data_IF_254067151650
#
_entry.id   IF_254067151650
#
_cell.length_a   1.000
_cell.length_b   1.000
_cell.length_c   1.000
_cell.angle_alpha   90.00
_cell.angle_beta   90.00
_cell.angle_gamma   90.00
#
_symmetry.space_group_name_H-M   'P 1'
#
loop_
_entity.id
_entity.type
_entity.pdbx_description
1 polymer ?
#
# COMPACT_ATOMS: atom_id res chain seq x y z
N UNK A 1 16.49 -10.17 -10.73
CA UNK A 1 17.57 -10.30 -9.50
C UNK A 1 16.54 -10.20 -7.80
N UNK A 2 15.95 -11.30 -7.63
CA UNK A 2 15.44 -11.65 -6.09
C UNK A 2 16.05 -10.66 -5.28
N UNK A 3 15.31 -10.10 -4.46
CA UNK A 3 15.96 -9.69 -2.94
C UNK A 3 16.98 -10.67 -2.07
N UNK A 4 16.64 -12.00 -2.17
CA UNK A 4 17.55 -12.79 -2.11
C UNK A 4 18.94 -12.80 -2.31
N UNK A 5 19.11 -12.08 -3.76
CA UNK A 5 20.47 -11.97 -3.88
C UNK A 5 21.05 -10.68 -3.71
N UNK A 6 20.19 -9.52 -3.47
CA UNK A 6 20.54 -8.59 -2.64
C UNK A 6 20.83 -8.86 -1.01
N UNK A 7 20.03 -9.58 -0.76
CA UNK A 7 20.41 -9.89 0.89
C UNK A 7 21.94 -10.69 1.13
N UNK A 8 22.01 -11.52 0.37
CA UNK A 8 23.38 -12.51 0.30
C UNK A 8 24.60 -11.45 -0.05
N UNK A 9 24.59 -10.33 -1.24
CA UNK A 9 25.59 -9.65 -1.72
C UNK A 9 25.92 -8.19 -1.00
N UNK A 10 24.87 -7.65 -0.77
CA UNK A 10 24.88 -6.46 -0.36
C UNK A 10 23.68 -6.38 0.59
N UNK A 11 23.77 -6.81 2.33
CA UNK A 11 22.69 -6.87 3.22
C UNK A 11 22.36 -5.48 3.92
N UNK A 12 23.58 -4.58 3.74
CA UNK A 12 22.85 -3.09 4.14
C UNK A 12 21.55 -2.77 3.11
N UNK A 13 21.89 -2.55 1.55
CA UNK A 13 21.00 -2.20 0.51
C UNK A 13 19.61 -3.03 1.08
N UNK A 14 19.44 -3.95 1.15
CA UNK A 14 18.51 -5.24 1.38
C UNK A 14 17.51 -4.39 2.61
N UNK A 15 18.17 -4.48 3.94
CA UNK A 15 17.82 -3.97 5.36
C UNK A 15 16.99 -2.31 4.59
N UNK A 16 17.67 -1.51 4.04
CA UNK A 16 17.36 -0.32 3.73
C UNK A 16 15.97 -0.45 2.88
N UNK A 17 15.75 -1.15 2.27
CA UNK A 17 14.58 -1.73 1.31
C UNK A 17 13.70 -2.42 1.78
N UNK A 18 14.05 -3.09 2.67
CA UNK A 18 13.17 -4.35 3.08
C UNK A 18 12.08 -3.71 4.20
N UNK A 19 12.93 -3.33 5.30
CA UNK A 19 12.19 -2.41 6.25
C UNK A 19 11.49 -1.50 6.11
N UNK A 20 11.58 -0.43 5.25
CA UNK A 20 10.63 0.92 5.00
C UNK A 20 9.40 0.01 4.01
N UNK A 21 9.46 -0.85 3.02
CA UNK A 21 8.37 -1.58 2.46
C UNK A 21 7.69 -2.50 3.32
N UNK A 22 8.56 -3.01 4.06
CA UNK A 22 7.89 -3.75 5.21
C UNK A 22 6.46 -3.22 6.02
N UNK A 23 7.25 -2.07 6.62
CA UNK A 23 6.76 -0.94 7.47
C UNK A 23 5.82 -0.13 6.46
N UNK A 24 6.19 -0.11 5.70
CA UNK A 24 4.82 0.53 4.58
C UNK A 24 3.47 -0.08 4.24
N UNK A 25 4.36 -1.26 4.06
CA UNK A 25 2.32 -1.99 3.94
C UNK A 25 2.06 -2.18 5.44
N UNK A 26 2.59 -2.81 6.08
CA UNK A 26 2.09 -2.54 7.70
C UNK A 26 1.45 -1.75 8.22
N UNK A 27 1.15 -0.34 8.20
CA UNK A 27 1.10 1.26 8.21
C UNK A 27 -0.55 0.99 7.22
N UNK A 28 -0.07 0.62 5.80
CA UNK A 28 -1.26 0.83 5.22
C UNK A 28 -2.51 -0.53 5.31
N UNK A 29 -1.85 -1.49 5.76
CA UNK A 29 -2.93 -1.97 6.41
C UNK A 29 -3.54 -2.23 7.79
N UNK A 30 -2.88 -1.36 8.69
CA UNK A 30 -3.34 -1.48 9.97
C UNK A 30 -4.56 0.52 9.52
N UNK A 31 -4.28 1.26 9.10
CA UNK A 31 -5.17 2.13 8.52
C UNK A 31 -6.48 2.00 8.36
N UNK A 32 -6.72 0.56 6.95
CA UNK A 32 -7.38 0.05 6.88
C UNK A 32 -8.81 -0.63 8.50
N UNK A 33 -7.87 -1.34 8.76
CA UNK A 33 -8.37 -1.59 10.35
C UNK A 33 -8.85 -0.88 11.14
N UNK A 34 -8.01 0.20 11.23
CA UNK A 34 -8.17 1.60 12.60
C UNK A 34 -9.71 2.06 11.50
N UNK A 35 -9.76 2.71 10.18
CA UNK A 35 -10.52 3.01 9.78
C UNK A 35 -11.71 2.30 9.92
N UNK A 36 -11.84 0.84 9.83
CA UNK A 36 -13.21 -0.22 9.44
C UNK A 36 -13.70 -0.18 11.20
N UNK A 37 -12.55 -0.29 12.34
CA UNK A 37 -12.94 -0.04 13.63
C UNK A 37 -13.44 1.18 14.17
N UNK A 38 -12.85 1.91 13.31
CA UNK A 38 -14.48 3.46 13.34
C UNK A 38 -15.03 4.05 13.37
N UNK A 39 -15.80 2.50 12.15
CA UNK A 39 -16.81 2.74 11.86
C UNK A 39 -17.68 1.90 12.17
N UNK A 40 -17.26 1.31 13.23
CA UNK A 40 -17.99 0.14 13.84
C UNK A 40 -18.06 -1.40 13.43
N UNK A 41 -17.07 -1.48 12.99
CA UNK A 41 -16.41 -3.06 12.24
C UNK A 41 -15.28 -3.31 13.78
N UNK A 42 -15.23 -4.28 14.98
CA UNK A 42 -14.16 -4.21 15.90
C UNK A 42 -13.54 -5.81 14.90
N UNK A 43 -13.71 -6.32 14.18
CA UNK A 43 -13.08 -7.40 13.57
C UNK A 43 -11.70 -7.37 13.79
N UNK A 44 -10.58 -6.21 12.95
CA UNK A 44 -9.14 -6.16 13.26
C UNK A 44 -9.08 -6.14 14.59
N UNK A 45 -9.30 -5.32 15.21
CA UNK A 45 -9.25 -5.13 16.56
C UNK A 45 -9.07 -6.28 17.22
N UNK A 46 -10.16 -7.15 17.26
CA UNK A 46 -10.29 -8.19 17.79
C UNK A 46 -9.61 -9.96 17.80
N UNK A 47 -9.07 -9.81 16.18
CA UNK A 47 -8.32 -10.33 16.01
C UNK A 47 -6.80 -10.49 16.36
N UNK A 48 -6.87 -8.79 17.04
CA UNK A 48 -5.13 -8.70 17.29
C UNK A 48 -4.31 -8.23 16.25
N UNK A 49 -5.07 -7.31 15.07
CA UNK A 49 -4.20 -6.99 13.95
C UNK A 49 -4.14 -5.77 13.66
N UNK A 50 -4.44 -4.89 14.59
CA UNK A 50 -4.06 -3.38 14.83
C UNK A 50 -3.00 -3.36 15.78
N UNK A 51 -1.45 -3.56 15.29
CA UNK A 51 -0.63 -3.94 15.83
C UNK A 51 0.50 -3.48 14.79
N UNK A 52 2.07 -3.03 15.20
CA UNK A 52 2.90 -2.71 14.24
C UNK A 52 3.74 -4.04 14.11
N UNK A 53 3.77 -4.91 15.30
CA UNK A 53 4.48 -6.48 14.87
C UNK A 53 4.09 -6.84 13.73
N UNK A 54 5.57 -6.60 12.93
CA UNK A 54 5.47 -7.44 11.25
C UNK A 54 4.75 -9.14 11.35
N UNK A 55 5.07 -9.81 12.52
CA UNK A 55 4.84 -10.95 12.83
C UNK A 55 3.06 -11.77 12.02
N UNK A 56 2.50 -10.46 12.39
CA UNK A 56 0.97 -10.71 12.47
C UNK A 56 1.00 -10.35 11.28
N UNK A 57 1.55 -9.64 10.18
CA UNK A 57 1.11 -9.17 9.04
C UNK A 57 1.49 -9.79 8.06
N UNK A 58 2.90 -10.90 7.89
CA UNK A 58 3.64 -11.50 7.21
C UNK A 58 2.89 -12.54 6.74
N UNK A 59 3.32 -13.06 5.37
CA UNK A 59 2.32 -14.60 4.86
C UNK A 59 3.41 -15.33 4.31
N UNK A 60 3.44 -16.42 4.94
CA UNK A 60 4.43 -17.27 4.76
C UNK A 60 4.82 -17.69 3.42
N UNK A 61 3.76 -17.39 2.37
CA UNK A 61 4.09 -17.57 1.07
C UNK A 61 4.56 -16.66 0.01
N UNK A 62 3.86 -15.18 0.50
CA UNK A 62 3.92 -13.71 0.30
C UNK A 62 5.44 -13.73 0.50
N UNK A 63 5.77 -13.97 1.84
CA UNK A 63 6.83 -13.73 1.86
C UNK A 63 8.43 -14.33 1.24
N UNK A 64 7.99 -15.43 0.90
CA UNK A 64 8.55 -16.27 -0.34
C UNK A 64 9.10 -15.93 -0.94
N UNK A 65 7.57 -15.36 -1.78
CA UNK A 65 7.61 -14.93 -3.23
C UNK A 65 8.27 -13.78 -3.82
N UNK A 66 8.29 -12.83 -2.36
CA UNK A 66 9.06 -11.58 -2.20
C UNK A 66 10.64 -11.77 -2.20
N UNK A 67 10.92 -12.78 -1.73
CA UNK A 67 12.48 -12.94 -1.65
C UNK A 67 12.95 -13.85 -2.70
N UNK A 68 12.30 -14.83 -3.53
CA UNK A 68 12.57 -15.04 -5.05
C UNK A 68 12.26 -14.57 -5.64
N UNK A 69 11.03 -14.03 -6.12
CA UNK A 69 10.70 -13.80 -7.24
C UNK A 69 10.60 -11.83 -7.25
N UNK A 70 11.48 -11.30 -6.19
CA UNK A 70 10.75 -9.28 -5.94
C UNK A 70 9.63 -9.22 -5.84
N UNK A 71 8.62 -9.96 -5.76
CA UNK A 71 7.13 -9.71 -5.38
C UNK A 71 6.45 -10.32 -4.50
N UNK A 72 5.50 -9.99 -3.71
CA UNK A 72 4.74 -11.12 -3.21
C UNK A 72 3.64 -9.75 -2.31
N UNK A 73 3.35 -10.49 -1.33
CA UNK A 73 1.75 -10.12 -0.43
C UNK A 73 1.93 -9.84 1.12
N UNK A 74 1.56 -9.28 1.75
CA UNK A 74 1.07 -9.26 3.37
C UNK A 74 -0.05 -9.78 3.65
N UNK A 75 -0.36 -10.77 4.83
CA UNK A 75 -1.72 -11.00 4.95
C UNK A 75 -2.72 -9.89 5.41
N UNK A 76 -3.54 -9.81 4.69
CA UNK A 76 -4.48 -8.94 4.52
C UNK A 76 -5.15 -8.56 6.41
N UNK A 77 -5.74 -7.39 7.01
CA UNK A 77 -5.95 -7.06 7.98
C UNK A 77 -7.68 -7.14 7.75
N UNK A 78 -8.08 -8.19 8.25
CA UNK A 78 -9.47 -8.70 7.74
C UNK A 78 -10.66 -7.47 8.51
N UNK A 79 -11.76 -7.07 7.41
CA UNK A 79 -12.94 -6.59 7.31
C UNK A 79 -13.75 -6.98 7.03
N UNK A 80 -14.99 -6.60 8.20
CA UNK A 80 -16.74 -7.10 7.89
C UNK A 80 -17.41 -5.89 7.89
N UNK A 81 -17.41 -5.61 6.16
CA UNK A 81 -18.54 -4.48 5.91
C UNK A 81 -19.57 -4.74 6.47
N UNK A 82 -20.77 -5.69 6.74
CA UNK A 82 -21.76 -6.07 7.51
C UNK A 82 -21.60 -5.52 8.85
N UNK A 83 -20.39 -5.06 9.60
CA UNK A 83 -20.65 -4.47 10.63
C UNK A 83 -20.59 -3.21 10.38
N UNK A 84 -20.66 -2.21 9.35
CA UNK A 84 -20.60 -0.79 8.96
C UNK A 84 -21.79 -0.69 8.86
N UNK A 85 -22.70 0.59 9.14
CA UNK A 85 -24.14 0.68 9.05
C UNK A 85 -24.25 0.90 7.71
N UNK A 86 -23.36 2.30 7.44
CA UNK A 86 -23.12 2.44 6.05
C UNK A 86 -22.40 1.76 4.77
N UNK A 87 -22.24 0.57 4.46
CA UNK A 87 -21.75 -0.30 3.62
C UNK A 87 -20.50 0.26 2.56
N UNK A 88 -21.30 1.27 2.11
CA UNK A 88 -21.13 1.97 0.61
C UNK A 88 -19.79 2.87 1.06
N UNK A 89 -20.55 3.78 2.10
CA UNK A 89 -19.46 4.62 2.33
C UNK A 89 -18.20 3.78 2.90
N UNK A 90 -18.35 3.15 3.91
CA UNK A 90 -17.51 2.39 4.54
C UNK A 90 -16.70 1.44 3.80
N UNK A 91 -16.95 1.46 2.76
CA UNK A 91 -16.34 0.20 1.19
C UNK A 91 -14.92 1.41 0.85
N UNK A 92 -15.46 2.84 0.25
CA UNK A 92 -14.89 4.00 0.44
C UNK A 92 -14.23 4.15 1.15
N UNK A 93 -13.79 4.95 2.55
CA UNK A 93 -13.60 5.17 3.82
C UNK A 93 -12.56 4.25 4.09
N UNK A 94 -12.80 2.61 4.24
CA UNK A 94 -11.62 1.91 4.68
C UNK A 94 -10.67 1.57 3.26
N UNK A 95 -11.09 1.44 2.10
CA UNK A 95 -10.11 1.40 1.21
C UNK A 95 -9.34 2.58 0.85
N UNK A 96 -10.11 3.52 0.79
CA UNK A 96 -9.38 4.75 1.01
C UNK A 96 -8.08 5.52 1.98
N UNK A 97 -8.25 4.49 2.92
CA UNK A 97 -6.97 4.53 4.04
C UNK A 97 -6.22 4.71 3.91
N UNK A 98 -5.43 2.63 3.48
CA UNK A 98 -4.41 2.56 3.32
C UNK A 98 -3.87 3.56 2.02
N UNK A 99 -4.20 4.26 1.01
CA UNK A 99 -3.75 4.46 -0.13
C UNK A 99 -3.68 6.11 0.71
N UNK A 100 -4.24 6.82 1.59
CA UNK A 100 -4.03 8.12 2.43
C UNK A 100 -2.79 7.88 3.23
N UNK A 101 -2.64 6.51 4.20
CA UNK A 101 -1.31 6.37 4.85
C UNK A 101 -0.10 6.44 3.99
N UNK A 102 -0.22 6.03 3.23
CA UNK A 102 0.92 5.76 2.48
C UNK A 102 1.46 7.24 1.61
N UNK A 103 0.23 8.02 1.22
CA UNK A 103 0.67 9.50 0.52
C UNK A 103 1.57 10.19 2.01
N UNK A 104 0.56 9.68 3.19
CA UNK A 104 1.27 10.77 4.48
C UNK A 104 2.47 10.23 4.69
N UNK A 105 3.11 9.16 4.91
CA UNK A 105 4.35 8.48 5.06
C UNK A 105 4.87 9.00 3.48
N UNK A 106 4.68 9.00 2.48
CA UNK A 106 5.87 9.81 1.55
C UNK A 106 6.23 11.26 1.75
N UNK A 107 5.01 11.97 2.20
CA UNK A 107 4.68 13.67 2.85
C UNK A 107 5.92 13.53 4.11
N UNK A 108 5.46 12.83 4.77
CA UNK A 108 6.69 13.03 6.13
C UNK A 108 8.00 12.64 5.75
N UNK A 109 8.56 11.52 4.74
CA UNK A 109 9.67 11.02 4.55
C UNK A 109 10.53 12.36 3.28
N UNK A 110 9.72 13.31 2.58
CA UNK A 110 9.68 13.87 1.73
C UNK A 110 10.00 15.65 2.79
N UNK A 111 9.47 16.00 3.78
CA UNK A 111 9.01 16.69 4.42
C UNK A 111 10.82 16.87 5.55
N UNK A 112 11.12 15.51 6.03
CA UNK A 112 11.79 15.86 6.93
C UNK A 112 13.55 15.18 6.12
N UNK A 113 12.93 14.95 4.73
CA UNK A 113 14.63 15.10 3.86
C UNK A 113 14.66 16.75 3.58
N UNK A 114 13.63 17.33 3.40
CA UNK A 114 13.96 18.60 3.50
C UNK A 114 14.43 19.68 4.64
N UNK A 115 13.83 18.80 6.27
CA UNK A 115 14.45 19.55 7.19
C UNK A 115 15.65 19.17 7.71
N UNK A 116 15.90 18.68 6.99
CA UNK A 116 17.63 17.71 7.25
C UNK A 116 19.08 18.74 7.37
N UNK A 117 19.88 18.64 8.33
CA UNK A 117 21.31 19.99 7.67
C UNK A 117 21.90 19.28 6.41
N UNK A 118 22.32 20.37 5.64
CA UNK A 118 23.23 19.62 4.29
C UNK A 118 24.29 18.32 5.35
N UNK A 119 24.70 18.68 6.49
CA UNK A 119 25.60 17.63 7.17
C UNK A 119 24.89 16.69 7.02
N UNK A 120 23.68 16.27 7.70
CA UNK A 120 23.31 14.78 7.50
C UNK A 120 23.68 13.75 7.03
N UNK A 121 24.00 12.57 7.21
CA UNK A 121 24.25 11.58 6.90
C UNK A 121 23.95 11.43 5.35
N UNK A 122 24.65 10.57 4.43
CA UNK A 122 23.58 10.50 3.66
C UNK A 122 22.81 9.49 3.14
N UNK A 123 23.38 8.32 4.34
CA UNK A 123 22.40 7.42 4.54
C UNK A 123 20.96 7.80 5.21
N UNK A 124 21.19 8.39 5.81
CA UNK A 124 19.65 8.87 6.37
C UNK A 124 18.84 9.44 5.40
N UNK A 125 19.66 10.38 4.10
CA UNK A 125 18.52 11.10 2.96
C UNK A 125 18.40 9.84 2.40
N UNK A 126 19.32 8.84 1.63
CA UNK A 126 18.79 7.80 1.25
C UNK A 126 17.84 6.98 2.16
N UNK A 127 17.54 6.64 2.92
CA UNK A 127 16.53 5.89 3.70
C UNK A 127 15.02 6.85 3.34
N UNK A 128 15.34 8.05 3.87
CA UNK A 128 14.03 8.77 3.31
C UNK A 128 13.51 8.91 2.25
N UNK A 129 14.93 9.36 1.29
CA UNK A 129 13.96 8.81 -0.07
C UNK A 129 13.44 7.67 -0.49
N UNK A 130 13.95 6.83 -0.47
CA UNK A 130 13.59 5.24 -0.40
C UNK A 130 12.09 5.35 0.47
N UNK A 131 11.78 5.24 1.24
CA UNK A 131 10.85 5.58 2.14
C UNK A 131 9.64 6.56 0.98
N UNK A 132 9.97 7.52 1.18
CA UNK A 132 9.09 8.31 0.16
C UNK A 132 8.35 7.84 -0.81
N UNK A 133 9.98 6.82 -1.63
CA UNK A 133 9.05 6.52 -3.16
C UNK A 133 8.27 5.04 -3.24
N UNK A 134 8.67 4.49 -2.02
CA UNK A 134 8.39 3.28 -2.02
C UNK A 134 6.81 3.03 -1.51
N UNK A 135 6.26 4.40 -0.83
CA UNK A 135 5.19 5.06 -0.42
C UNK A 135 4.04 4.99 -1.48
N UNK A 136 4.86 6.30 -2.30
CA UNK A 136 4.17 6.76 -3.58
C UNK A 136 4.10 5.70 -4.82
N UNK A 137 4.63 4.61 -4.70
CA UNK A 137 4.57 3.69 -5.77
C UNK A 137 3.15 2.75 -5.26
N UNK A 138 3.53 2.99 -3.62
CA UNK A 138 2.19 1.65 -3.24
C UNK A 138 1.37 2.72 -3.13
N UNK A 139 1.16 3.69 -3.11
CA UNK A 139 -0.19 4.59 -3.20
C UNK A 139 -0.95 4.64 -4.90
N UNK A 140 -0.35 4.98 -5.55
CA UNK A 140 -0.29 4.58 -7.17
C UNK A 140 -0.95 3.55 -7.35
N UNK A 141 -0.34 2.38 -7.26
CA UNK A 141 -0.56 0.96 -7.22
C UNK A 141 -1.68 0.76 -6.44
N UNK A 142 -2.05 1.05 -5.65
CA UNK A 142 -3.56 0.71 -4.67
C UNK A 142 -4.74 1.69 -5.43
N UNK A 143 -4.38 3.03 -5.89
CA UNK A 143 -5.44 3.70 -6.75
C UNK A 143 -5.84 3.20 -8.22
N UNK A 144 -5.66 1.98 -8.66
CA UNK A 144 -5.74 1.38 -9.88
C UNK A 144 -6.88 0.59 -9.64
N UNK A 145 -7.72 0.89 -10.75
CA UNK A 145 -9.73 0.25 -10.58
C UNK A 145 -9.35 -1.12 -10.39
N UNK A 146 -8.23 -2.18 -10.00
CA UNK A 146 -8.57 -3.49 -10.59
C UNK A 146 -8.54 -4.06 -9.45
N UNK A 147 -9.76 -5.02 -9.28
CA UNK A 147 -9.71 -5.93 -8.28
C UNK A 147 -8.46 -6.73 -8.00
N UNK A 148 -7.73 -7.02 -6.91
CA UNK A 148 -8.30 -6.61 -5.36
C UNK A 148 -7.68 -5.24 -4.76
N UNK A 149 -7.25 -4.16 -5.71
CA UNK A 149 -6.73 -3.56 -5.78
C UNK A 149 -7.69 -2.17 -4.59
N UNK A 150 -7.24 -1.45 -4.00
CA UNK A 150 -8.27 -0.49 -3.00
C UNK A 150 -8.97 0.46 -4.07
N UNK A 151 -7.89 1.26 -5.08
CA UNK A 151 -8.84 1.46 -6.18
C UNK A 151 -10.37 1.17 -6.69
N UNK A 152 -10.02 -0.05 -6.81
CA UNK A 152 -10.93 -0.88 -7.19
C UNK A 152 -12.61 -0.71 -6.48
N UNK A 153 -12.41 -1.04 -4.99
CA UNK A 153 -13.10 -1.00 -4.14
C UNK A 153 -13.86 0.60 -3.42
N UNK A 154 -12.92 1.57 -4.03
CA UNK A 154 -13.40 2.67 -3.84
C UNK A 154 -14.14 3.09 -5.21
N UNK A 155 -13.85 2.60 -6.30
CA UNK A 155 -14.70 2.74 -7.34
C UNK A 155 -16.06 1.45 -7.05
N UNK A 156 -16.16 0.61 -6.47
CA UNK A 156 -17.20 -0.08 -6.39
C UNK A 156 -17.90 0.48 -5.31
N UNK A 157 -17.69 1.26 -4.44
CA UNK A 157 -18.19 2.27 -3.70
C UNK A 157 -19.56 3.41 -4.13
N UNK A 158 -19.16 3.73 -5.06
CA UNK A 158 -19.82 4.60 -6.72
C UNK A 158 -20.71 4.06 -7.04
N UNK A 159 -20.69 2.60 -7.56
CA UNK A 159 -21.20 1.63 -8.31
C UNK A 159 -22.42 1.35 -7.85
N UNK A 160 -23.39 0.69 -8.73
CA UNK A 160 -24.99 0.12 -8.58
C UNK A 160 -24.43 -0.98 -7.65
N UNK A 161 -25.66 -1.58 -6.93
CA UNK A 161 -25.16 -3.23 -6.40
C UNK A 161 -24.81 -4.31 -7.45
N UNK A 162 -25.82 -4.33 -8.71
CA UNK A 162 -25.86 -4.97 -9.67
C UNK A 162 -23.82 -4.82 -10.49
N UNK A 163 -23.82 -4.37 -10.64
CA UNK A 163 -22.08 -3.71 -11.10
C UNK A 163 -21.53 -3.82 -9.98
N UNK A 164 -21.09 -3.71 -8.76
CA UNK A 164 -20.35 -4.27 -7.30
C UNK A 164 -20.24 -6.04 -7.60
N UNK A 165 -21.57 -6.80 -7.70
CA UNK A 165 -21.38 -8.03 -7.64
C UNK A 165 -20.75 -8.45 -9.00
N UNK A 166 -20.89 -7.83 -9.95
CA UNK A 166 -20.33 -8.40 -11.69
C UNK A 166 -18.38 -8.49 -11.19
N UNK A 167 -18.12 -7.03 -10.74
CA UNK A 167 -16.95 -6.84 -10.39
C UNK A 167 -16.46 -7.54 -9.44
N UNK A 168 -16.86 -7.71 -8.58
CA UNK A 168 -16.36 -8.73 -6.85
C UNK A 168 -16.07 -9.92 -7.65
N UNK A 169 -16.78 -10.41 -8.86
CA UNK A 169 -15.82 -11.56 -9.34
C UNK A 169 -15.15 -12.01 -9.88
N UNK A 170 -14.60 -11.04 -10.44
CA UNK A 170 -13.52 -10.70 -10.96
C UNK A 170 -12.51 -10.72 -9.71
N UNK A 171 -12.35 -10.73 -8.14
CA UNK A 171 -11.31 -10.62 -7.61
C UNK A 171 -10.27 -12.10 -7.17
N UNK A 172 -10.87 -12.97 -7.77
CA UNK A 172 -10.37 -14.19 -7.72
C UNK A 172 -8.98 -14.78 -8.93
N UNK A 173 -9.51 -13.68 -9.76
CA UNK A 173 -8.55 -13.26 -11.02
C UNK A 173 -7.74 -12.27 -11.17
N UNK A 174 -8.03 -10.94 -9.94
CA UNK A 174 -7.44 -10.01 -9.82
C UNK A 174 -5.98 -9.72 -9.92
N UNK A 175 -5.25 -11.04 -9.30
CA UNK A 175 -3.72 -11.00 -9.03
C UNK A 175 -3.63 -11.82 -10.33
N UNK A 176 -3.90 -12.48 -11.20
CA UNK A 176 -3.39 -12.63 -12.53
C UNK A 176 -3.75 -11.63 -13.47
N UNK A 177 -4.27 -10.90 -13.49
CA UNK A 177 -4.90 -10.10 -14.44
C UNK A 177 -4.22 -8.94 -14.00
N UNK A 178 -3.47 -8.54 -13.00
CA UNK A 178 -1.96 -7.64 -12.42
C UNK A 178 -1.06 -8.02 -13.14
N UNK A 179 -0.52 -9.25 -12.60
CA UNK A 179 0.90 -9.71 -12.95
C UNK A 179 0.44 -10.05 -15.01
N UNK A 180 -0.47 -9.92 -15.77
CA UNK A 180 -0.72 -10.28 -17.15
C UNK A 180 -0.15 -8.65 -17.66
N UNK A 181 -1.19 -7.72 -17.06
CA UNK A 181 -0.91 -6.21 -17.34
C UNK A 181 0.79 -5.83 -16.91
N UNK A 182 0.89 -5.83 -15.73
CA UNK A 182 2.47 -5.61 -15.67
C UNK A 182 3.58 -6.40 -15.99
N UNK A 183 3.41 -7.44 -16.64
CA UNK A 183 4.35 -7.92 -17.63
C UNK A 183 4.45 -7.55 -19.35
N UNK A 184 3.08 -7.13 -19.68
CA UNK A 184 2.81 -6.43 -21.17
C UNK A 184 3.11 -4.78 -20.72
N UNK A 185 3.69 -4.30 -19.74
CA UNK A 185 4.12 -3.21 -19.37
C UNK A 185 2.46 -2.22 -19.49
N UNK A 186 1.21 -2.49 -19.86
CA UNK A 186 0.24 -1.80 -19.75
C UNK A 186 -0.37 -1.11 -18.43
N UNK A 187 0.23 -1.54 -17.12
CA UNK A 187 0.19 -0.57 -16.34
C UNK A 187 1.20 0.64 -15.82
N UNK A 188 2.20 0.82 -16.67
CA UNK A 188 3.45 1.94 -16.33
C UNK A 188 2.65 3.36 -16.36
N UNK A 189 1.66 3.36 -17.53
CA UNK A 189 1.27 4.65 -17.60
C UNK A 189 0.28 5.30 -16.79
N UNK A 190 -0.27 3.96 -16.39
CA UNK A 190 -1.61 4.40 -15.45
C UNK A 190 -1.31 4.35 -13.86
N UNK A 191 0.40 3.92 -13.46
CA UNK A 191 0.77 3.90 -12.13
C UNK A 191 2.09 5.26 -12.25
N UNK A 192 2.49 5.30 -13.57
CA UNK A 192 3.33 7.14 -13.93
C UNK A 192 2.19 8.19 -13.61
N UNK A 193 1.01 8.12 -14.22
CA UNK A 193 -0.36 9.01 -13.90
C UNK A 193 -0.60 9.38 -12.29
N UNK A 194 -1.19 8.26 -11.65
CA UNK A 194 -1.49 8.05 -10.29
C UNK A 194 -0.01 8.77 -9.35
N UNK A 195 1.61 8.63 -9.94
CA UNK A 195 2.46 9.05 -9.57
C UNK A 195 2.74 9.95 -9.78
N UNK A 196 2.08 11.25 -10.71
CA UNK A 196 2.63 12.36 -10.92
C UNK A 196 1.42 13.06 -9.93
N UNK A 197 0.14 12.68 -10.31
CA UNK A 197 -0.77 13.46 -9.60
C UNK A 197 -0.53 13.08 -7.45
N UNK A 198 0.16 12.51 -7.15
CA UNK A 198 0.81 12.19 -5.80
C UNK A 198 1.99 13.18 -5.77
N UNK A 199 2.28 13.24 -6.57
CA UNK A 199 4.00 14.24 -6.30
C UNK A 199 3.71 15.33 -6.39
N UNK A 200 2.77 15.97 -7.48
CA UNK A 200 1.77 17.19 -7.23
C UNK A 200 0.95 17.79 -6.09
N UNK A 201 0.72 16.74 -5.88
CA UNK A 201 -0.10 17.22 -4.51
C UNK A 201 0.78 17.42 -3.35
N UNK A 202 1.45 16.19 -3.07
CA UNK A 202 3.05 16.34 -2.02
C UNK A 202 3.82 17.79 -2.24
N UNK A 203 4.13 18.22 -3.18
CA UNK A 203 5.16 19.30 -3.76
C UNK A 203 3.74 20.51 -3.19
N UNK A 204 2.81 20.37 -3.67
CA UNK A 204 1.94 21.81 -3.51
C UNK A 204 2.01 21.81 -1.81
N UNK A 205 1.85 20.81 -1.04
CA UNK A 205 1.86 21.35 0.58
C UNK A 205 3.26 21.04 1.11
N UNK A 206 4.44 21.08 0.43
CA UNK A 206 5.52 21.15 0.78
C UNK A 206 6.40 22.52 0.37
N UNK A 207 5.09 23.11 -0.56
CA UNK A 207 5.97 24.82 -0.97
C UNK A 207 4.57 25.76 -0.74
N UNK A 208 3.63 25.30 -0.57
CA UNK A 208 2.49 26.12 0.30
C UNK A 208 2.83 26.72 1.35
#
# INVERSE_FOLDING_TARGET
>A
MGLLNLLLNKPVVFFMLAVPILYSIIIHELAHGWVANRLGDPTARLAGRLSLNPLKHLDPVGTLMLLFFGFGWAKPVPINLGNIQNKRKGLIMVSAAGIAANIALAFAALLGGRLLSPSASGEIKLILYYMAQINIILAAFNLIPIPPLDGSKILMGFMSSRFQYSFSRLEPYGFFIIIGLLYIGALDPVIAFFRWIILSFISLLLHG
#
